data_IF_729543703571
#
_entry.id   IF_729543703571
#
_cell.length_a   1.000
_cell.length_b   1.000
_cell.length_c   1.000
_cell.angle_alpha   90.00
_cell.angle_beta   90.00
_cell.angle_gamma   90.00
#
_symmetry.space_group_name_H-M   'P 1'
#
loop_
_entity.id
_entity.type
_entity.pdbx_description
1 polymer ?
#
# COMPACT_ATOMS: atom_id res chain seq x y z
N UNK A 1 -17.10 -19.57 -25.44
CA UNK A 1 -17.09 -18.91 -23.77
C UNK A 1 -15.03 -17.75 -23.49
N UNK A 2 -15.64 -16.94 -23.55
CA UNK A 2 -14.60 -15.92 -23.28
C UNK A 2 -14.16 -15.97 -21.84
N UNK A 3 -13.02 -17.02 -21.71
CA UNK A 3 -12.58 -17.01 -20.13
C UNK A 3 -11.91 -15.23 -19.99
N UNK A 4 -12.38 -14.36 -19.07
CA UNK A 4 -12.02 -13.56 -18.65
C UNK A 4 -10.85 -13.98 -17.66
N UNK A 5 -9.86 -13.36 -17.22
CA UNK A 5 -9.08 -13.23 -16.00
C UNK A 5 -9.56 -12.57 -14.74
N UNK A 6 -10.29 -13.46 -13.88
CA UNK A 6 -10.95 -12.26 -12.93
C UNK A 6 -10.40 -11.37 -12.31
N UNK A 7 -11.14 -9.92 -12.14
CA UNK A 7 -10.42 -8.64 -11.81
C UNK A 7 -10.42 -9.29 -10.24
N UNK A 8 -9.53 -8.29 -9.86
CA UNK A 8 -9.49 -8.73 -7.85
C UNK A 8 -11.11 -8.58 -7.08
N UNK A 9 -12.04 -7.35 -8.05
CA UNK A 9 -12.94 -7.08 -7.13
C UNK A 9 -14.04 -8.48 -7.73
N UNK A 10 -13.78 -8.86 -8.64
CA UNK A 10 -14.64 -10.40 -8.68
C UNK A 10 -14.22 -11.39 -7.93
N UNK A 11 -12.56 -11.62 -7.60
CA UNK A 11 -12.37 -12.78 -6.93
C UNK A 11 -12.65 -12.37 -5.59
N UNK A 12 -12.75 -11.13 -4.95
CA UNK A 12 -13.35 -11.26 -3.10
C UNK A 12 -14.21 -10.78 -3.14
N UNK A 13 -15.29 -10.61 -4.41
CA UNK A 13 -16.70 -10.40 -4.15
C UNK A 13 -17.75 -11.74 -3.80
N UNK A 14 -17.21 -12.21 -4.68
CA UNK A 14 -18.27 -13.96 -5.01
C UNK A 14 -18.27 -14.63 -4.06
N UNK A 15 -17.66 -15.39 -3.41
CA UNK A 15 -17.55 -16.61 -2.69
C UNK A 15 -16.79 -16.91 -1.45
N UNK A 16 -17.58 -17.06 -0.07
CA UNK A 16 -17.00 -17.09 1.27
C UNK A 16 -16.72 -18.71 0.95
N UNK A 17 -15.68 -19.22 1.34
CA UNK A 17 -14.79 -18.31 2.88
C UNK A 17 -13.51 -17.85 2.16
N UNK A 18 -12.82 -17.50 0.94
CA UNK A 18 -12.67 -16.85 0.36
C UNK A 18 -12.39 -15.51 0.46
N UNK A 19 -13.67 -14.20 0.56
CA UNK A 19 -13.22 -13.33 0.76
C UNK A 19 -13.33 -12.63 2.33
N UNK A 20 -13.63 -13.65 2.98
CA UNK A 20 -13.32 -13.44 4.80
C UNK A 20 -11.43 -13.84 4.98
N UNK A 21 -10.94 -14.85 4.07
CA UNK A 21 -9.67 -15.35 4.43
C UNK A 21 -9.22 -13.43 3.70
N UNK A 22 -9.31 -13.40 2.66
CA UNK A 22 -9.01 -12.38 1.68
C UNK A 22 -8.55 -10.70 2.78
N UNK A 23 -9.88 -10.58 3.68
CA UNK A 23 -10.09 -9.45 4.68
C UNK A 23 -9.22 -9.66 5.51
N UNK A 24 -9.44 -10.81 6.07
CA UNK A 24 -8.14 -10.79 7.32
C UNK A 24 -6.98 -10.96 6.73
N UNK A 25 -6.56 -11.13 5.91
CA UNK A 25 -5.01 -10.95 5.27
C UNK A 25 -5.01 -9.74 4.76
N UNK A 26 -5.46 -8.81 4.41
CA UNK A 26 -5.21 -7.40 4.53
C UNK A 26 -5.46 -6.60 5.36
N UNK A 27 -6.27 -7.03 6.44
CA UNK A 27 -6.08 -6.47 7.87
C UNK A 27 -5.15 -6.99 8.43
N UNK A 28 -4.83 -7.62 8.65
CA UNK A 28 -3.53 -7.95 8.91
C UNK A 28 -1.96 -7.03 8.33
N UNK A 29 -1.86 -7.01 6.91
CA UNK A 29 -1.06 -6.64 6.36
C UNK A 29 -1.58 -4.47 6.64
N UNK A 30 -2.00 -4.17 6.62
CA UNK A 30 -2.70 -3.00 6.99
C UNK A 30 -2.63 -2.73 8.07
N UNK A 31 -2.71 -3.58 9.36
CA UNK A 31 -2.23 -3.48 11.01
C UNK A 31 -0.66 -3.16 10.99
N UNK A 32 -0.23 -4.58 10.30
CA UNK A 32 1.59 -4.40 10.37
C UNK A 32 2.05 -2.74 9.44
N UNK A 33 1.31 -2.12 8.16
CA UNK A 33 1.82 -1.38 7.81
C UNK A 33 2.13 0.04 8.67
N UNK A 34 0.23 -0.06 9.54
CA UNK A 34 0.06 0.97 10.20
C UNK A 34 1.26 0.91 11.74
N UNK A 35 1.55 -0.03 11.95
CA UNK A 35 2.47 0.16 13.20
C UNK A 35 3.72 0.51 12.62
N UNK A 36 4.27 -0.46 11.69
CA UNK A 36 5.44 0.62 10.47
C UNK A 36 5.42 2.22 11.22
N UNK A 37 4.35 2.38 10.10
CA UNK A 37 4.45 3.80 9.67
C UNK A 37 4.36 4.90 10.95
N UNK A 38 3.88 4.45 12.36
CA UNK A 38 4.49 5.15 13.66
C UNK A 38 5.43 5.22 14.09
N UNK A 39 5.70 3.46 13.83
CA UNK A 39 7.38 3.95 14.50
C UNK A 39 8.19 4.58 13.64
N UNK A 40 8.48 4.55 12.22
CA UNK A 40 9.33 5.37 11.31
C UNK A 40 8.92 6.99 12.14
N UNK A 41 7.63 7.23 12.06
CA UNK A 41 7.06 8.51 12.59
C UNK A 41 7.80 9.45 13.42
N UNK A 42 8.14 8.44 14.56
CA UNK A 42 8.54 8.53 15.82
C UNK A 42 10.47 8.33 15.86
N UNK A 43 10.69 7.91 14.98
CA UNK A 43 12.11 7.56 14.49
C UNK A 43 12.89 8.51 14.05
N UNK A 44 12.24 8.63 12.81
CA UNK A 44 12.55 9.47 11.58
C UNK A 44 12.41 11.16 12.34
N UNK A 45 13.17 11.96 12.83
CA UNK A 45 13.07 13.32 13.25
C UNK A 45 12.11 14.32 11.64
N UNK A 46 11.04 14.52 11.35
CA UNK A 46 10.06 14.95 10.24
C UNK A 46 11.08 16.29 10.17
N UNK A 47 11.68 15.87 8.41
CA UNK A 47 12.42 17.42 7.96
C UNK A 47 11.01 18.44 7.76
N UNK A 48 9.64 18.35 8.28
CA UNK A 48 9.25 19.39 7.75
C UNK A 48 7.55 18.65 8.52
N UNK A 49 7.19 19.90 9.47
CA UNK A 49 5.57 19.17 9.63
C UNK A 49 4.49 18.84 9.03
N UNK A 50 4.37 19.67 7.66
CA UNK A 50 4.13 19.70 6.14
C UNK A 50 4.23 18.55 5.86
N UNK A 51 5.22 17.84 5.76
CA UNK A 51 5.56 16.15 4.87
C UNK A 51 4.97 15.14 5.39
N UNK A 52 4.68 15.35 7.24
CA UNK A 52 4.33 14.51 7.97
C UNK A 52 2.66 14.97 7.96
N UNK A 53 2.13 15.55 8.11
CA UNK A 53 0.65 15.95 7.68
C UNK A 53 0.33 14.76 6.36
N UNK A 54 1.05 15.44 5.26
CA UNK A 54 1.06 14.64 3.97
C UNK A 54 0.80 13.34 3.98
N UNK A 55 2.44 12.90 4.35
CA UNK A 55 2.40 11.35 4.72
C UNK A 55 1.38 10.81 5.73
N UNK A 56 0.36 11.49 7.00
CA UNK A 56 -0.22 10.77 7.46
C UNK A 56 -1.77 10.57 6.71
N UNK A 57 -2.15 11.36 6.04
CA UNK A 57 -3.17 11.72 5.20
C UNK A 57 -3.43 10.60 4.31
N UNK A 58 -2.03 10.66 3.66
CA UNK A 58 -1.71 9.04 2.39
C UNK A 58 -1.99 8.03 3.29
N UNK A 59 -1.96 7.89 4.72
CA UNK A 59 -1.85 6.71 4.87
C UNK A 59 -3.19 6.57 5.58
N UNK A 60 -3.87 7.15 6.09
CA UNK A 60 -5.52 6.85 6.39
C UNK A 60 -6.13 6.92 4.79
N UNK A 61 -5.96 7.53 4.01
CA UNK A 61 -6.52 7.56 2.81
C UNK A 61 -6.18 6.03 1.68
N UNK A 62 -5.15 5.61 2.21
CA UNK A 62 -4.62 3.90 1.72
C UNK A 62 -5.61 3.29 2.54
N UNK A 63 -5.44 3.08 3.94
CA UNK A 63 -6.34 2.57 4.73
C UNK A 63 -7.69 2.34 4.96
N UNK A 64 -8.58 3.71 4.84
CA UNK A 64 -9.90 3.92 4.32
C UNK A 64 -10.62 2.91 3.32
N UNK A 65 -9.62 3.72 1.96
CA UNK A 65 -9.76 2.90 0.70
C UNK A 65 -10.11 1.55 0.98
N UNK A 66 -8.74 0.65 1.21
CA UNK A 66 -9.14 -0.60 1.62
C UNK A 66 -9.72 -1.05 2.20
N UNK A 67 -10.43 -1.05 3.59
CA UNK A 67 -11.51 -0.94 3.97
C UNK A 67 -13.11 -0.81 3.23
N UNK A 68 -12.94 0.05 2.36
CA UNK A 68 -14.39 0.33 1.80
C UNK A 68 -13.85 -1.23 0.83
N UNK A 69 -13.09 -1.00 0.03
CA UNK A 69 -12.77 -2.23 -1.11
C UNK A 69 -13.10 -3.50 -0.58
N UNK A 70 -12.57 -3.85 0.66
CA UNK A 70 -13.20 -5.31 1.38
C UNK A 70 -14.05 -5.40 2.14
N UNK A 71 -14.67 -4.58 2.39
CA UNK A 71 -16.36 -4.80 2.74
C UNK A 71 -17.28 -4.61 1.90
N UNK A 72 -17.45 -3.63 1.03
CA UNK A 72 -18.58 -3.19 0.07
C UNK A 72 -18.23 -4.23 -1.09
N UNK A 73 -19.12 -5.10 -1.37
CA UNK A 73 -19.37 -5.94 -2.55
C UNK A 73 -19.57 -5.05 -3.86
N UNK A 74 -18.95 -5.85 -4.67
CA UNK A 74 -19.08 -5.05 -5.71
C UNK A 74 -20.34 -4.85 -6.64
N UNK A 75 -21.15 -5.75 -6.28
CA UNK A 75 -22.47 -5.88 -7.12
C UNK A 75 -23.06 -4.94 -6.00
N UNK A 76 -23.09 -4.35 -4.67
CA UNK A 76 -23.98 -3.51 -3.92
C UNK A 76 -23.75 -2.36 -4.39
N UNK A 77 -22.34 -2.18 -4.62
CA UNK A 77 -22.40 -0.68 -5.24
C UNK A 77 -20.61 -0.36 -5.96
N UNK A 78 -20.40 -0.21 -7.43
CA UNK A 78 -19.50 -0.87 -8.10
C UNK A 78 -18.55 0.53 -7.86
N UNK A 79 -19.46 1.94 -8.16
CA UNK A 79 -18.72 3.09 -8.09
C UNK A 79 -17.70 3.34 -6.96
N UNK A 80 -18.29 3.16 -5.83
CA UNK A 80 -17.56 3.20 -4.27
C UNK A 80 -16.59 2.43 -4.47
N UNK A 81 -16.81 0.95 -4.67
CA UNK A 81 -15.69 0.09 -4.99
C UNK A 81 -14.71 0.35 -5.74
N UNK A 82 -15.18 0.83 -7.06
CA UNK A 82 -13.99 0.94 -8.20
C UNK A 82 -13.15 2.82 -7.59
N UNK A 83 -13.97 3.39 -6.78
CA UNK A 83 -13.32 4.76 -6.54
C UNK A 83 -12.56 4.31 -5.33
N UNK A 84 -13.02 3.04 -4.66
CA UNK A 84 -11.62 2.52 -3.17
C UNK A 84 -10.74 2.40 -3.70
N UNK A 85 -10.60 1.00 -4.91
CA UNK A 85 -9.86 0.23 -5.36
C UNK A 85 -8.47 1.81 -6.20
N UNK A 86 -9.19 2.51 -7.11
CA UNK A 86 -8.37 3.92 -7.52
C UNK A 86 -7.48 4.56 -6.54
N UNK A 87 -8.13 5.18 -5.55
CA UNK A 87 -7.87 5.70 -4.30
C UNK A 87 -6.57 5.01 -3.34
N UNK A 88 -6.90 3.59 -3.41
CA UNK A 88 -6.13 2.49 -2.59
C UNK A 88 -4.52 2.74 -3.40
N UNK A 89 -4.57 2.45 -4.46
CA UNK A 89 -3.70 2.50 -5.48
C UNK A 89 -3.04 3.55 -5.67
N UNK A 90 -3.58 5.22 -5.85
CA UNK A 90 -2.65 6.27 -5.59
C UNK A 90 -2.07 6.57 -4.31
N UNK A 91 -2.64 6.46 -3.09
CA UNK A 91 -2.36 6.18 -1.88
C UNK A 91 -1.10 5.35 -1.86
N UNK A 92 -1.27 4.27 -2.12
CA UNK A 92 -0.18 3.18 -2.17
C UNK A 92 1.15 3.58 -3.07
N UNK A 93 1.13 3.88 -3.79
CA UNK A 93 2.20 4.73 -5.12
C UNK A 93 2.84 5.95 -3.82
N UNK A 94 1.89 6.82 -3.92
CA UNK A 94 2.30 7.71 -3.01
C UNK A 94 3.10 7.74 -1.47
N UNK A 95 2.56 6.58 -0.94
CA UNK A 95 3.23 6.13 -0.16
C UNK A 95 4.59 5.14 0.09
N UNK A 96 4.95 4.56 -1.03
CA UNK A 96 5.79 4.04 -1.26
C UNK A 96 7.12 5.42 -1.92
N UNK A 97 6.42 6.20 -2.33
CA UNK A 97 7.39 7.48 -2.34
C UNK A 97 7.58 8.14 -1.20
N UNK A 98 6.80 8.77 -0.15
CA UNK A 98 7.46 8.99 0.68
C UNK A 98 8.35 8.48 1.80
N UNK A 99 8.10 6.98 1.92
CA UNK A 99 8.67 5.84 2.78
C UNK A 99 10.01 6.04 1.84
N UNK A 100 10.13 5.95 0.97
CA UNK A 100 11.24 6.18 0.10
C UNK A 100 12.60 7.49 0.16
N UNK A 101 11.70 8.67 0.02
CA UNK A 101 12.15 10.10 0.44
C UNK A 101 12.58 10.24 1.86
N UNK A 102 12.50 9.23 2.72
CA UNK A 102 12.81 9.76 4.48
C UNK A 102 13.85 8.80 4.71
N UNK A 103 13.92 7.02 3.92
CA UNK A 103 15.19 6.59 3.93
C UNK A 103 16.49 6.73 4.33
N UNK A 104 17.53 7.03 5.52
CA UNK A 104 18.64 6.99 5.67
C UNK A 104 19.76 6.99 4.93
N UNK A 105 20.71 7.71 4.25
CA UNK A 105 21.82 6.96 3.75
C UNK A 105 22.11 5.74 3.92
N UNK A 106 22.06 5.28 5.31
CA UNK A 106 23.19 4.05 5.60
C UNK A 106 22.30 2.48 5.30
N UNK A 107 21.42 2.88 4.23
CA UNK A 107 20.94 1.79 2.98
C UNK A 107 20.58 1.84 2.14
N UNK A 108 21.59 2.40 1.10
CA UNK A 108 21.46 2.99 -0.10
C UNK A 108 21.35 2.02 -1.27
N UNK A 109 21.55 0.37 -0.68
CA UNK A 109 21.32 -0.47 -1.79
C UNK A 109 19.55 -1.29 -1.63
N UNK A 110 19.00 -0.97 -0.91
CA UNK A 110 17.89 -1.07 -0.53
C UNK A 110 16.78 0.18 -1.10
N UNK A 111 17.14 1.31 -1.01
CA UNK A 111 16.78 2.73 -1.60
C UNK A 111 16.74 2.16 -2.87
N UNK A 112 17.45 1.74 -3.62
CA UNK A 112 17.96 2.10 -5.18
C UNK A 112 16.64 1.01 -5.71
N UNK A 113 16.66 -0.40 -4.60
CA UNK A 113 15.65 -1.54 -5.36
C UNK A 113 14.42 -1.11 -5.24
N UNK A 114 14.12 -0.10 -3.97
CA UNK A 114 12.60 0.65 -3.29
C UNK A 114 11.98 1.43 -4.31
N UNK A 115 13.05 2.32 -5.41
CA UNK A 115 12.73 3.00 -6.26
C UNK A 115 12.37 2.37 -7.48
N UNK A 116 13.09 1.51 -8.08
CA UNK A 116 12.87 0.79 -9.05
C UNK A 116 11.53 0.38 -8.98
N UNK A 117 10.96 -0.61 -7.31
CA UNK A 117 9.72 -1.07 -7.32
C UNK A 117 9.08 0.13 -7.54
N UNK A 118 9.17 1.39 -7.01
CA UNK A 118 8.15 2.26 -7.23
C UNK A 118 7.94 2.62 -8.60
N UNK A 119 8.92 2.77 -9.53
CA UNK A 119 8.59 3.07 -10.89
C UNK A 119 8.20 1.59 -11.69
N UNK A 120 8.36 0.30 -11.28
CA UNK A 120 7.62 -0.56 -11.91
C UNK A 120 6.09 -0.33 -11.34
N UNK A 121 5.76 -0.08 -10.19
CA UNK A 121 4.20 -0.10 -10.05
C UNK A 121 3.65 1.25 -10.49
N UNK A 122 4.36 2.09 -10.35
CA UNK A 122 3.58 2.94 -11.69
C UNK A 122 3.23 2.99 -12.99
N UNK A 123 4.04 2.12 -13.60
CA UNK A 123 4.45 1.73 -14.72
C UNK A 123 3.15 0.70 -15.18
N UNK A 124 2.99 0.08 -13.86
CA UNK A 124 1.69 -0.85 -14.11
C UNK A 124 0.31 -0.60 -13.45
N UNK A 125 0.58 0.76 -12.85
CA UNK A 125 -0.86 1.41 -12.71
C UNK A 125 -1.06 2.07 -13.90
N UNK A 126 -0.22 2.56 -14.70
CA UNK A 126 -0.44 3.50 -16.19
C UNK A 126 -1.04 2.66 -16.94
N UNK A 127 -0.77 1.68 -17.32
CA UNK A 127 -0.89 0.26 -17.92
C UNK A 127 -2.43 -0.27 -17.38
N UNK A 128 -2.88 -0.18 -16.32
CA UNK A 128 -4.02 -0.69 -16.06
C UNK A 128 -5.14 0.34 -15.93
N UNK A 129 -4.75 1.51 -15.94
CA UNK A 129 -5.61 2.59 -16.27
C UNK A 129 -5.61 2.47 -17.90
N UNK A 130 -5.14 2.48 -18.90
CA UNK A 130 -4.93 2.55 -20.44
C UNK A 130 -5.80 1.59 -20.94
N UNK A 131 -5.29 0.35 -20.44
CA UNK A 131 -6.05 -0.94 -20.66
C UNK A 131 -7.51 -0.67 -20.50
N UNK A 132 -7.64 -0.34 -19.04
CA UNK A 132 -8.94 -0.19 -18.67
C UNK A 132 -10.10 0.50 -19.35
N UNK A 133 -9.43 1.86 -20.06
CA UNK A 133 -10.34 3.07 -20.66
C UNK A 133 -10.77 2.72 -22.11
N UNK A 134 -9.10 1.47 -22.82
CA UNK A 134 -9.83 1.16 -24.20
C UNK A 134 -10.56 0.13 -23.91
N UNK A 135 -10.92 -0.49 -23.11
CA UNK A 135 -11.98 -1.61 -22.26
C UNK A 135 -12.87 -0.96 -22.49
N UNK A 136 -13.16 0.30 -21.82
CA UNK A 136 -14.41 0.80 -22.29
C UNK A 136 -14.56 1.60 -23.62
N UNK A 137 -13.86 1.76 -24.43
CA UNK A 137 -14.35 2.34 -25.45
C UNK A 137 -14.31 1.46 -26.47
N UNK A 138 -13.62 0.36 -26.46
CA UNK A 138 -13.58 -0.90 -27.63
C UNK A 138 -14.02 -1.96 -27.01
N UNK A 139 -14.72 -2.08 -26.06
CA UNK A 139 -15.33 -3.12 -25.18
C UNK A 139 -15.28 -4.74 -25.82
N UNK A 140 -13.38 -4.55 -25.72
CA UNK A 140 -12.79 -6.03 -25.91
C UNK A 140 -12.54 -6.76 -24.81
N UNK A 141 -12.97 -7.83 -24.75
CA UNK A 141 -12.83 -8.71 -23.57
C UNK A 141 -11.23 -8.81 -23.24
N UNK A 142 -10.73 -9.11 -23.85
CA UNK A 142 -8.85 -9.29 -23.62
C UNK A 142 -8.44 -8.17 -22.76
N UNK A 143 -8.78 -6.86 -22.86
CA UNK A 143 -8.17 -5.43 -22.66
C UNK A 143 -8.57 -5.59 -21.09
N UNK A 144 -9.96 -6.21 -20.48
CA UNK A 144 -10.15 -6.55 -19.38
C UNK A 144 -9.49 -7.42 -18.25
N UNK A 145 -9.11 -8.02 -19.28
CA UNK A 145 -7.98 -9.25 -18.25
C UNK A 145 -6.92 -8.68 -18.27
N UNK A 146 -6.22 -7.96 -19.26
CA UNK A 146 -5.16 -7.14 -19.00
C UNK A 146 -4.90 -6.44 -17.80
N UNK A 147 -5.90 -5.72 -17.74
CA UNK A 147 -6.49 -4.44 -16.58
C UNK A 147 -6.35 -5.46 -15.06
N UNK A 148 -6.91 -6.24 -15.51
CA UNK A 148 -7.33 -7.06 -13.92
C UNK A 148 -5.71 -8.03 -13.53
N UNK A 149 -5.11 -8.40 -14.87
CA UNK A 149 -3.77 -8.66 -14.32
C UNK A 149 -3.02 -7.44 -13.64
N UNK A 150 -2.95 -6.50 -14.30
CA UNK A 150 -1.42 -5.54 -14.16
C UNK A 150 -2.32 -5.19 -12.37
N UNK A 151 -3.65 -4.81 -12.26
CA UNK A 151 -3.99 -4.64 -10.94
C UNK A 151 -3.65 -5.64 -9.86
N UNK A 152 -3.54 -7.06 -9.86
CA UNK A 152 -3.03 -8.02 -9.45
C UNK A 152 -1.12 -7.77 -9.10
N UNK A 153 -1.03 -7.61 -10.36
CA UNK A 153 0.71 -6.89 -9.91
C UNK A 153 0.76 -5.78 -8.82
N UNK A 154 -0.20 -4.96 -9.03
CA UNK A 154 0.05 -3.70 -8.50
C UNK A 154 -0.07 -4.22 -6.89
N UNK A 155 -0.69 -5.05 -6.78
CA UNK A 155 -1.24 -5.81 -5.23
C UNK A 155 -0.44 -6.03 -4.89
N UNK A 156 0.06 -6.93 -5.80
CA UNK A 156 1.46 -8.19 -5.05
C UNK A 156 3.06 -6.95 -5.13
N UNK A 157 3.12 -5.88 -6.14
CA UNK A 157 4.13 -5.12 -5.76
C UNK A 157 4.16 -4.62 -4.28
N UNK A 158 2.81 -3.70 -3.75
CA UNK A 158 2.46 -2.89 -3.06
C UNK A 158 2.75 -4.08 -1.03
N UNK A 159 1.98 -5.17 -1.86
CA UNK A 159 2.26 -6.67 -0.49
C UNK A 159 3.89 -6.72 0.05
N UNK A 160 4.62 -6.75 -1.31
CA UNK A 160 5.57 -6.85 -1.57
C UNK A 160 6.95 -5.59 -1.03
N UNK A 161 6.36 -4.65 -1.72
CA UNK A 161 7.31 -3.25 -0.75
C UNK A 161 6.97 -3.07 0.69
N UNK A 162 5.77 -3.65 1.47
CA UNK A 162 5.41 -3.50 2.62
C UNK A 162 6.23 -4.96 3.20
N UNK A 163 6.49 -5.82 2.82
CA UNK A 163 7.31 -6.84 3.39
C UNK A 163 8.66 -6.69 3.41
N UNK A 164 9.54 -5.67 2.85
CA UNK A 164 10.77 -5.38 3.44
C UNK A 164 10.83 -4.46 3.87
N UNK A 165 9.85 -3.86 4.78
CA UNK A 165 9.96 -3.54 6.15
C UNK A 165 10.16 -4.68 7.02
N UNK A 166 9.81 -5.70 6.97
CA UNK A 166 10.39 -6.63 8.59
C UNK A 166 11.46 -6.80 8.12
N UNK A 167 12.38 -6.61 6.84
CA UNK A 167 14.16 -6.66 6.95
C UNK A 167 14.57 -5.56 7.53
N UNK A 168 13.84 -4.11 7.75
CA UNK A 168 14.20 -2.53 7.89
C UNK A 168 14.03 -2.75 9.81
N UNK A 169 13.19 -3.41 10.02
CA UNK A 169 13.01 -3.55 11.44
C UNK A 169 13.94 -4.51 12.57
N UNK A 170 14.25 -5.51 11.95
CA UNK A 170 15.59 -6.37 12.11
C UNK A 170 16.80 -5.78 12.37
N UNK A 171 16.85 -4.67 11.48
CA UNK A 171 18.11 -3.45 11.63
C UNK A 171 18.27 -2.74 12.22
N UNK A 172 17.00 -1.99 13.04
CA UNK A 172 16.80 -1.28 13.56
C UNK A 172 16.68 -1.97 14.96
N UNK A 173 17.99 -1.16 15.56
CA UNK A 173 18.37 -1.54 16.90
C UNK A 173 17.66 -0.83 18.00
N UNK A 174 16.86 -0.64 18.34
CA UNK A 174 15.60 0.24 19.15
C UNK A 174 16.75 0.09 20.64
N UNK A 175 17.55 1.25 20.28
CA UNK A 175 17.80 1.55 22.21
C UNK A 175 17.07 1.60 22.97
N UNK A 176 16.21 1.37 23.73
CA UNK A 176 15.28 1.39 24.73
C UNK A 176 16.14 2.61 25.81
N UNK A 177 16.00 3.46 25.35
CA UNK A 177 16.63 4.79 26.70
C UNK A 177 16.17 4.94 27.83
N UNK A 178 16.03 4.12 28.82
CA UNK A 178 15.57 4.35 30.07
C UNK A 178 16.04 5.68 30.39
N UNK A 179 15.68 6.43 30.47
CA UNK A 179 15.88 8.40 31.03
C UNK A 179 16.32 7.68 32.68
N UNK A 180 17.89 7.86 32.34
CA UNK A 180 18.03 7.90 34.19
C UNK A 180 17.91 9.05 34.90
N UNK A 181 17.41 9.05 35.57
CA UNK A 181 16.72 10.29 36.74
C UNK A 181 17.74 10.93 36.95
N UNK A 182 17.61 12.36 36.53
CA UNK A 182 18.95 12.71 36.73
C UNK A 182 18.76 14.27 38.22
N UNK A 183 18.56 13.28 39.18
CA UNK A 183 17.84 14.24 40.49
C UNK A 183 19.18 13.35 41.56
N UNK A 184 20.03 13.75 41.68
CA UNK A 184 21.13 13.12 42.83
C UNK A 184 22.18 14.25 42.56
N UNK A 185 22.41 15.30 42.13
CA UNK A 185 23.55 16.40 42.36
C UNK A 185 22.96 17.52 42.34
N UNK A 186 21.98 17.61 44.02
CA UNK A 186 22.62 18.65 44.99
C UNK A 186 22.74 18.76 46.20
N UNK A 187 24.16 18.57 46.54
CA UNK A 187 24.48 18.33 47.58
C UNK A 187 25.29 19.44 48.07
#
# INVERSE_FOLDING_TARGET
MNCNFPSIQDSIGQFYPGKSIFQILIGVVSFISLVYYVVISSTIKAKSPKTSIIFAVTLISKLLSLLIFANVPFHDDYRLNNNSLVIYFISSGALMYFVQSRITSRQLLLNDFRMKMFWIYMVVIANAAVTFYRHQMQGVSFQYSLSSICQWIAVALDIYFESLFIHEIRHLSMRIGFPLDKSSNHV
#
